data_IF_857391934971
#
_entry.id   IF_857391934971
#
_cell.length_a   1.000
_cell.length_b   1.000
_cell.length_c   1.000
_cell.angle_alpha   90.00
_cell.angle_beta   90.00
_cell.angle_gamma   90.00
#
_symmetry.space_group_name_H-M   'P 1'
#
loop_
_entity.id
_entity.type
_entity.pdbx_description
1 polymer ?
#
# COMPACT_ATOMS: atom_id res chain seq x y z
N UNK A 1 -20.27 -0.16 7.90
CA UNK A 1 -20.14 0.29 6.55
C UNK A 1 -19.39 -0.91 5.48
N UNK A 2 -19.83 -1.07 4.37
CA UNK A 2 -19.17 -1.72 3.29
C UNK A 2 -18.71 -0.90 2.72
N UNK A 3 -17.42 -1.14 2.35
CA UNK A 3 -16.42 0.07 1.49
C UNK A 3 -16.35 0.03 0.04
N UNK A 4 -16.57 -1.24 -0.62
CA UNK A 4 -16.19 -2.15 -2.01
C UNK A 4 -14.59 -1.78 -2.18
N UNK A 5 -13.75 -1.15 -1.77
CA UNK A 5 -12.81 -1.10 -1.49
C UNK A 5 -11.47 -2.27 -1.09
N UNK A 6 -10.91 -3.07 -2.25
CA UNK A 6 -10.25 -4.21 -2.31
C UNK A 6 -8.87 -3.76 -2.11
N UNK A 7 -8.61 -4.06 -0.56
CA UNK A 7 -6.96 -4.45 -0.12
C UNK A 7 -5.90 -4.77 -0.41
N UNK A 8 -4.79 -5.04 -1.91
CA UNK A 8 -3.79 -6.05 -2.17
C UNK A 8 -2.62 -5.68 -1.25
N UNK A 9 -1.64 -6.62 -1.13
CA UNK A 9 -0.31 -6.32 -1.00
C UNK A 9 0.29 -4.90 -1.40
N UNK A 10 0.77 -3.93 -0.56
CA UNK A 10 1.28 -2.90 -1.22
C UNK A 10 2.49 -3.24 -1.73
N UNK A 11 3.18 -2.20 -2.85
CA UNK A 11 4.60 -2.49 -3.30
C UNK A 11 5.20 -1.33 -2.83
N UNK A 12 5.64 -2.06 -1.64
CA UNK A 12 6.37 -0.98 -0.98
C UNK A 12 8.13 -0.32 -1.69
N UNK A 13 8.49 -1.14 -2.80
CA UNK A 13 9.30 -0.54 -3.65
C UNK A 13 9.32 0.62 -4.91
N UNK A 14 7.71 0.91 -4.97
CA UNK A 14 7.35 1.96 -6.13
C UNK A 14 6.11 2.76 -5.68
N UNK A 15 5.17 2.15 -4.04
CA UNK A 15 4.23 2.96 -3.83
C UNK A 15 4.85 4.60 -3.55
N UNK A 16 5.70 4.91 -2.95
CA UNK A 16 6.27 6.02 -2.63
C UNK A 16 6.34 7.27 -3.59
N UNK A 17 7.28 6.61 -4.40
CA UNK A 17 7.76 6.81 -5.76
C UNK A 17 6.83 7.25 -6.63
N UNK A 18 5.62 6.14 -6.67
CA UNK A 18 4.54 6.81 -7.03
C UNK A 18 3.79 7.69 -6.78
N UNK A 19 3.30 7.65 -5.56
CA UNK A 19 2.26 8.61 -5.34
C UNK A 19 2.80 10.03 -4.67
N UNK A 20 4.49 9.69 -4.65
CA UNK A 20 5.04 11.43 -4.49
C UNK A 20 5.49 11.83 -6.07
N UNK A 21 5.43 11.50 -6.93
CA UNK A 21 5.59 11.56 -8.48
C UNK A 21 6.87 12.19 -8.22
N UNK A 22 8.04 11.10 -7.84
CA UNK A 22 9.25 11.05 -7.84
C UNK A 22 9.81 10.77 -9.83
N UNK A 23 10.80 12.26 -9.82
CA UNK A 23 11.45 11.98 -11.27
C UNK A 23 11.58 11.39 -11.94
N UNK A 24 12.11 10.46 -11.40
CA UNK A 24 12.86 9.11 -12.32
C UNK A 24 11.86 8.34 -12.01
N UNK A 25 10.87 7.99 -11.76
CA UNK A 25 9.72 7.21 -11.54
C UNK A 25 8.89 7.47 -12.69
N UNK A 26 8.53 8.74 -12.84
CA UNK A 26 7.80 9.20 -13.79
C UNK A 26 8.37 9.37 -15.33
N UNK A 27 9.39 9.04 -15.38
CA UNK A 27 10.18 9.07 -16.29
C UNK A 27 10.30 7.93 -16.75
N UNK A 28 10.63 6.76 -15.94
CA UNK A 28 10.44 5.42 -15.67
C UNK A 28 9.10 4.90 -16.88
N UNK A 29 7.81 5.40 -16.10
CA UNK A 29 6.65 5.30 -16.39
C UNK A 29 6.32 5.93 -17.74
N UNK A 30 7.06 6.95 -18.54
CA UNK A 30 6.90 7.63 -20.12
C UNK A 30 7.69 6.91 -20.85
N UNK A 31 8.94 6.61 -20.32
CA UNK A 31 9.46 5.60 -21.07
C UNK A 31 9.03 4.42 -21.89
N UNK A 32 8.13 3.69 -20.54
CA UNK A 32 7.38 2.42 -20.63
C UNK A 32 6.15 2.19 -21.44
N UNK A 33 5.40 3.29 -20.90
CA UNK A 33 3.84 3.74 -21.43
C UNK A 33 3.83 4.97 -22.51
N UNK A 34 4.32 5.44 -22.67
CA UNK A 34 4.19 6.93 -23.20
C UNK A 34 3.74 8.00 -22.29
N UNK A 35 3.69 9.23 -22.76
CA UNK A 35 3.91 10.35 -22.24
C UNK A 35 2.43 10.72 -21.26
N UNK A 36 1.60 9.77 -22.15
CA UNK A 36 -0.33 9.82 -21.79
C UNK A 36 -0.56 9.33 -20.05
N UNK A 37 0.40 8.99 -19.21
CA UNK A 37 -0.26 8.26 -17.96
C UNK A 37 -0.11 9.28 -16.67
N UNK A 38 0.66 10.40 -17.37
CA UNK A 38 0.52 11.78 -15.85
C UNK A 38 0.15 13.07 -16.74
N UNK A 39 -1.10 13.75 -16.65
CA UNK A 39 -1.13 14.83 -16.33
C UNK A 39 -0.86 16.02 -16.09
N UNK A 40 0.72 16.34 -16.20
CA UNK A 40 1.63 17.37 -15.30
C UNK A 40 0.97 18.67 -15.13
N UNK A 41 0.00 19.31 -16.18
CA UNK A 41 -0.68 20.36 -15.40
C UNK A 41 -1.94 20.20 -14.38
N UNK A 42 -2.23 19.19 -14.02
CA UNK A 42 -3.24 18.63 -12.44
C UNK A 42 -1.85 18.21 -11.55
N UNK A 43 -0.63 17.74 -11.97
CA UNK A 43 -0.14 17.41 -10.67
C UNK A 43 -0.19 18.22 -9.29
N UNK A 44 0.01 19.53 -9.67
CA UNK A 44 -0.42 20.70 -8.15
C UNK A 44 -1.42 20.80 -7.88
N UNK A 45 -2.48 19.31 -8.29
CA UNK A 45 -3.99 19.29 -7.55
C UNK A 45 -3.72 17.74 -6.50
N UNK A 46 -2.66 17.30 -6.47
CA UNK A 46 -2.73 16.12 -6.00
C UNK A 46 -2.54 16.35 -4.42
N UNK A 47 -2.65 15.76 -3.31
CA UNK A 47 -2.78 16.22 -2.24
C UNK A 47 -1.96 14.60 -1.17
N UNK A 48 -1.38 14.94 -0.50
CA UNK A 48 -0.80 13.82 0.43
C UNK A 48 -0.95 13.70 1.69
N UNK A 49 -1.83 12.97 2.68
CA UNK A 49 -1.30 13.02 3.76
C UNK A 49 -0.84 11.60 4.70
N UNK A 50 0.05 12.02 5.82
CA UNK A 50 1.17 10.84 6.11
C UNK A 50 0.04 11.09 7.54
N UNK A 51 -0.17 10.04 8.46
CA UNK A 51 -0.32 9.73 9.64
C UNK A 51 1.67 9.77 9.95
N UNK A 52 1.80 10.96 11.57
CA UNK A 52 3.23 11.13 12.25
C UNK A 52 3.09 9.92 12.86
N UNK A 53 2.90 8.75 12.84
CA UNK A 53 2.85 7.95 13.56
C UNK A 53 4.23 6.60 12.86
N UNK A 54 4.42 7.16 11.69
CA UNK A 54 4.89 6.39 10.61
C UNK A 54 5.96 7.47 9.76
N UNK A 55 6.86 7.54 10.25
CA UNK A 55 8.21 8.30 9.67
C UNK A 55 8.84 7.70 9.02
N UNK A 56 9.22 6.37 8.95
CA UNK A 56 9.72 5.97 7.89
C UNK A 56 9.57 5.69 6.58
N UNK A 57 10.21 5.54 5.44
CA UNK A 57 9.99 4.75 4.07
C UNK A 57 9.32 3.61 4.25
N UNK A 58 8.30 3.43 3.28
CA UNK A 58 7.39 1.79 3.44
C UNK A 58 8.51 0.49 3.47
N UNK A 59 9.42 0.51 2.56
CA UNK A 59 10.20 -0.39 2.80
C UNK A 59 10.97 -1.22 4.46
N UNK A 60 11.97 0.16 4.85
CA UNK A 60 11.58 0.00 5.94
C UNK A 60 10.87 0.09 7.20
N UNK A 61 9.36 0.33 7.42
CA UNK A 61 8.28 0.04 8.00
C UNK A 61 8.18 -1.52 7.69
N UNK A 62 8.35 -1.73 6.42
CA UNK A 62 7.93 -3.42 6.15
C UNK A 62 8.94 -3.91 7.12
N UNK A 63 10.09 -3.37 7.26
CA UNK A 63 11.07 -4.53 7.97
C UNK A 63 10.53 -4.77 9.48
N UNK A 64 10.52 -3.40 9.64
CA UNK A 64 9.90 -3.22 11.21
C UNK A 64 8.33 -4.16 11.76
N UNK A 65 7.41 -4.32 10.89
CA UNK A 65 6.28 -4.86 10.34
C UNK A 65 6.69 -6.25 11.24
N UNK A 66 8.00 -6.72 10.14
CA UNK A 66 7.71 -8.28 9.78
C UNK A 66 8.64 -8.33 11.52
N UNK A 67 9.00 -7.81 11.71
CA UNK A 67 10.07 -7.98 13.59
C UNK A 67 8.80 -8.14 14.24
N UNK A 68 8.08 -7.49 14.02
CA UNK A 68 6.86 -7.41 14.96
C UNK A 68 5.85 -8.75 14.81
N UNK A 69 5.51 -9.18 13.34
CA UNK A 69 4.68 -10.22 12.79
C UNK A 69 5.19 -11.59 13.69
N UNK A 70 6.94 -11.29 13.46
CA UNK A 70 7.34 -12.76 14.30
C UNK A 70 7.61 -12.81 16.14
N UNK A 71 7.30 -11.73 16.02
CA UNK A 71 7.33 -11.29 17.73
C UNK A 71 5.91 -11.94 17.99
N UNK A 72 4.36 -11.73 17.86
CA UNK A 72 3.21 -11.96 17.79
C UNK A 72 2.78 -13.36 17.20
N UNK A 73 3.94 -13.80 16.46
CA UNK A 73 3.52 -15.08 15.73
C UNK A 73 3.92 -16.30 16.07
N UNK A 74 5.40 -15.88 16.48
CA UNK A 74 6.35 -16.74 16.19
C UNK A 74 6.48 -17.42 15.04
N UNK A 75 6.22 -16.94 14.11
CA UNK A 75 6.47 -17.18 12.43
C UNK A 75 7.30 -15.72 11.93
N UNK A 76 8.43 -16.23 10.81
CA UNK A 76 9.14 -14.92 10.40
C UNK A 76 7.47 -14.81 8.80
N UNK A 77 7.60 -13.34 8.50
CA UNK A 77 6.67 -13.19 7.76
C UNK A 77 7.18 -13.50 6.57
N UNK A 78 6.66 -14.36 5.42
CA UNK A 78 7.03 -14.56 4.06
C UNK A 78 6.06 -13.81 3.14
N UNK A 79 6.54 -13.14 2.15
CA UNK A 79 6.03 -11.85 1.72
C UNK A 79 5.17 -12.49 0.30
N UNK A 80 6.07 -13.87 -0.29
CA UNK A 80 5.95 -14.63 -1.19
C UNK A 80 5.13 -15.86 -1.17
N UNK A 81 4.16 -16.44 -1.94
CA UNK A 81 3.80 -17.61 -1.39
C UNK A 81 4.95 -18.61 -1.33
N UNK A 82 4.75 -19.32 -0.13
CA UNK A 82 5.84 -20.80 -0.13
C UNK A 82 4.72 -21.84 -0.61
N UNK A 83 5.75 -22.51 -1.13
CA UNK A 83 5.18 -24.18 -1.38
C UNK A 83 6.62 -25.02 -0.79
N UNK A 84 5.54 -26.00 0.50
CA UNK A 84 6.35 -26.63 0.95
C UNK A 84 5.52 -28.34 1.01
N UNK A 85 6.00 -29.51 1.43
CA UNK A 85 5.90 -30.40 1.67
C UNK A 85 5.73 -31.42 2.55
N UNK A 86 4.42 -31.31 3.04
CA UNK A 86 3.81 -31.66 4.21
C UNK A 86 4.40 -32.70 4.66
N UNK A 87 5.11 -32.69 6.27
CA UNK A 87 5.75 -34.24 7.03
C UNK A 87 5.30 -34.96 7.20
N UNK A 88 4.19 -35.22 7.33
CA UNK A 88 3.06 -35.93 7.77
C UNK A 88 2.34 -36.88 6.52
N UNK A 89 1.93 -35.91 5.80
CA UNK A 89 1.27 -36.61 4.45
C UNK A 89 1.80 -36.56 3.34
N UNK A 90 3.29 -36.33 3.25
CA UNK A 90 3.57 -36.24 1.89
C UNK A 90 3.51 -35.46 0.52
N UNK A 91 2.52 -34.57 0.85
CA UNK A 91 1.98 -33.88 0.25
C UNK A 91 2.42 -32.08 -0.53
N UNK A 92 2.63 -31.91 -1.27
CA UNK A 92 2.77 -30.39 -1.96
C UNK A 92 1.81 -30.12 -1.34
N UNK A 93 2.22 -28.53 -0.13
CA UNK A 93 0.90 -27.40 -0.37
C UNK A 93 1.62 -26.18 -0.40
N UNK A 94 0.61 -25.13 -0.75
CA UNK A 94 0.84 -24.05 -0.47
C UNK A 94 0.55 -23.31 0.18
N UNK A 95 1.34 -22.08 1.18
CA UNK A 95 1.11 -21.18 2.01
C UNK A 95 1.47 -20.09 1.21
N UNK A 96 -0.08 -19.01 1.11
CA UNK A 96 0.18 -17.89 0.60
C UNK A 96 1.34 -17.18 1.10
N UNK A 97 1.20 -16.12 0.73
CA UNK A 97 2.77 -14.65 1.29
C UNK A 97 1.18 -13.85 1.65
N UNK A 98 1.90 -13.19 2.65
CA UNK A 98 0.76 -11.79 3.61
C UNK A 98 2.10 -10.65 3.47
N UNK A 99 1.62 -9.48 3.15
CA UNK A 99 2.19 -8.37 3.85
C UNK A 99 1.35 -7.55 4.86
N UNK A 100 2.34 -7.14 5.60
CA UNK A 100 1.39 -6.68 7.04
C UNK A 100 1.09 -4.78 5.82
N UNK A 101 1.67 -4.30 4.98
CA UNK A 101 1.38 -2.83 4.55
C UNK A 101 0.75 -3.28 3.34
N UNK A 102 -0.76 -2.84 3.40
CA UNK A 102 -1.45 -2.86 2.09
C UNK A 102 -2.54 -2.05 1.74
N UNK A 103 -2.02 -1.45 0.16
CA UNK A 103 -2.94 -0.40 -0.34
C UNK A 103 -4.90 -1.10 -0.93
N UNK A 104 -5.14 0.36 -0.73
CA UNK A 104 -6.40 0.39 -1.39
C UNK A 104 -6.55 1.11 -2.27
N UNK A 105 -7.01 1.27 -4.10
CA UNK A 105 -6.82 2.00 -4.83
C UNK A 105 -8.24 2.77 -5.14
N UNK A 106 -9.12 3.30 -4.46
CA UNK A 106 -10.42 3.75 -5.00
C UNK A 106 -10.96 4.89 -6.01
N UNK A 107 -11.39 4.85 -7.37
CA UNK A 107 -11.29 6.36 -7.80
C UNK A 107 -12.40 7.08 -6.52
N UNK A 108 -11.91 8.47 -7.13
CA UNK A 108 -12.08 9.42 -6.19
C UNK A 108 -13.21 10.32 -7.26
N UNK A 109 -13.88 11.15 -6.53
CA UNK A 109 -14.86 12.52 -6.81
C UNK A 109 -13.84 13.49 -7.43
N UNK A 110 -13.89 14.76 -8.38
CA UNK A 110 -12.65 15.57 -8.63
C UNK A 110 -12.84 16.84 -7.56
N UNK A 111 -13.97 16.80 -6.49
CA UNK A 111 -14.02 17.38 -5.26
C UNK A 111 -13.39 16.64 -4.28
N UNK A 112 -13.33 15.51 -4.28
CA UNK A 112 -12.71 14.80 -2.58
C UNK A 112 -11.49 15.40 -2.58
N UNK A 113 -11.76 15.59 -0.99
CA UNK A 113 -10.61 16.03 -0.05
C UNK A 113 -10.24 15.32 0.81
N UNK A 114 -9.02 15.08 1.41
CA UNK A 114 -8.71 14.57 2.41
C UNK A 114 -9.26 13.96 3.68
N UNK A 115 -9.65 15.33 4.02
CA UNK A 115 -10.90 15.12 5.59
C UNK A 115 -12.32 14.06 5.41
N UNK A 116 -12.68 14.39 4.03
CA UNK A 116 -13.64 13.02 3.40
C UNK A 116 -13.04 12.05 4.50
N UNK A 117 -11.82 11.54 4.48
CA UNK A 117 -11.40 10.32 4.84
C UNK A 117 -11.29 10.17 6.41
N UNK A 118 -11.58 10.87 7.40
CA UNK A 118 -11.59 11.15 8.30
C UNK A 118 -12.26 9.91 8.91
N UNK A 119 -13.69 9.81 8.92
CA UNK A 119 -14.59 8.69 9.09
C UNK A 119 -13.97 7.46 9.01
N UNK A 120 -13.69 6.80 7.45
CA UNK A 120 -12.73 5.61 7.33
C UNK A 120 -11.72 5.32 7.85
N UNK A 121 -10.95 6.23 8.26
CA UNK A 121 -9.66 6.48 9.59
C UNK A 121 -9.96 6.07 10.38
N UNK A 122 -10.72 6.22 10.98
CA UNK A 122 -11.88 5.85 12.40
C UNK A 122 -12.43 4.44 12.23
N UNK A 123 -13.12 4.50 11.36
CA UNK A 123 -13.59 2.82 11.16
C UNK A 123 -12.29 2.14 11.24
N UNK A 124 -11.68 2.48 10.26
CA UNK A 124 -10.46 1.01 10.29
C UNK A 124 -10.01 1.08 11.52
N UNK A 125 -9.32 2.18 12.44
CA UNK A 125 -9.12 1.85 13.97
C UNK A 125 -9.55 0.92 14.68
N UNK A 126 -10.97 1.24 14.05
CA UNK A 126 -11.74 0.13 15.11
C UNK A 126 -11.60 -1.01 14.55
N UNK A 127 -11.38 -1.90 13.72
CA UNK A 127 -10.94 -3.26 13.73
C UNK A 127 -9.10 -3.40 13.31
N UNK A 128 -8.62 -2.79 14.25
CA UNK A 128 -7.05 -2.82 14.71
C UNK A 128 -6.10 -2.22 13.02
N UNK A 129 -7.04 -1.98 12.09
CA UNK A 129 -6.35 -0.96 11.02
C UNK A 129 -5.59 0.28 11.12
N UNK A 130 -4.06 0.24 10.89
CA UNK A 130 -3.92 1.54 10.70
C UNK A 130 -3.56 2.54 9.43
N UNK A 131 -3.89 3.60 8.76
CA UNK A 131 -3.73 4.24 7.80
C UNK A 131 -2.06 4.74 8.09
N UNK A 132 -1.58 4.68 7.11
CA UNK A 132 0.05 4.64 6.80
C UNK A 132 -0.48 6.28 5.99
N UNK A 133 -0.71 6.16 4.59
CA UNK A 133 -0.60 7.30 4.37
C UNK A 133 -2.47 7.35 3.13
N UNK A 134 -2.61 8.46 2.90
CA UNK A 134 -3.87 9.19 1.97
C UNK A 134 -3.03 9.82 0.87
N UNK A 135 -2.96 9.19 -0.23
CA UNK A 135 -2.49 9.54 -1.54
C UNK A 135 -3.66 10.19 -2.58
N UNK A 136 -4.01 11.65 -2.48
CA UNK A 136 -4.76 11.67 -4.08
C UNK A 136 -4.44 12.34 -5.19
N UNK A 137 -4.64 11.67 -6.21
CA UNK A 137 -4.06 11.92 -7.09
C UNK A 137 -5.53 11.91 -8.06
N UNK A 138 -4.76 13.83 -8.91
CA UNK A 138 -5.91 14.20 -9.95
C UNK A 138 -5.01 14.49 -11.07
N UNK A 139 -4.09 14.07 -11.19
CA UNK A 139 -3.54 13.73 -12.21
C UNK A 139 -3.10 12.36 -13.31
N UNK A 140 -3.49 11.55 -13.12
CA UNK A 140 -4.44 10.25 -13.84
C UNK A 140 -5.60 10.30 -14.32
#
# INVERSE_FOLDING_TARGET
MKTGIKFKPCNVGTAEAHNRRDSAYCEAVARKFGQTYFWDGHRHLNVTWRSPSYTKPLPELLEDLKVLVKQKTGRAMQCKDVEYTDRKTGKKRKRSGSSAIREGCPPIKPDTRIEDFDLFVKWLADKGISVISIDLHHDE
#
